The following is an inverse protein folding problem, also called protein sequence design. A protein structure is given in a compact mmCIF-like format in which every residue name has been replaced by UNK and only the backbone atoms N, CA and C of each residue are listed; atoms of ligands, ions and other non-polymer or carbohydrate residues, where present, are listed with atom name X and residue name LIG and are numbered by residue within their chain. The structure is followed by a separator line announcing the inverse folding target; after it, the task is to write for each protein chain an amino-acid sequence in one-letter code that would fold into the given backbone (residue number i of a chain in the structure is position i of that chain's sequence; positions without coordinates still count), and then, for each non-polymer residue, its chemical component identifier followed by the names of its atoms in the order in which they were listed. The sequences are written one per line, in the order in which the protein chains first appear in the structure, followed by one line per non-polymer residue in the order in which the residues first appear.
data_IF_574521375414
#
_entry.id   IF_574521375414
#
_cell.length_a   1.000
_cell.length_b   1.000
_cell.length_c   1.000
_cell.angle_alpha   90.00
_cell.angle_beta   90.00
_cell.angle_gamma   90.00
#
_symmetry.space_group_name_H-M   'P 1'
#
loop_
_entity.id
_entity.type
_entity.pdbx_description
1 polymer ?
#
# COMPACT_ATOMS: atom_id res chain seq x y z
N UNK A 1 0.53 -7.79 20.98
CA UNK A 1 1.05 -6.68 20.30
C UNK A 1 1.45 -6.97 19.36
N UNK A 2 1.32 -6.72 18.11
CA UNK A 2 1.65 -6.83 16.80
C UNK A 2 3.08 -5.82 16.78
N UNK A 3 3.96 -6.97 16.68
CA UNK A 3 5.24 -5.93 16.71
C UNK A 3 5.62 -5.32 15.65
N UNK A 4 5.78 -4.04 15.65
CA UNK A 4 6.16 -2.67 14.58
C UNK A 4 7.37 -3.74 13.47
N UNK A 5 8.50 -3.98 14.26
CA UNK A 5 9.09 -4.93 13.55
C UNK A 5 8.92 -6.22 12.52
N UNK A 6 8.05 -7.03 13.49
CA UNK A 6 7.50 -7.95 12.54
C UNK A 6 6.59 -7.79 11.24
N UNK A 7 5.57 -7.08 11.24
CA UNK A 7 4.62 -5.93 10.31
C UNK A 7 5.88 -5.32 9.41
N UNK A 8 6.78 -4.54 9.64
CA UNK A 8 7.85 -4.10 8.41
C UNK A 8 8.50 -5.29 8.02
N UNK A 9 8.69 -6.55 8.40
CA UNK A 9 9.16 -7.60 7.64
C UNK A 9 8.03 -8.33 7.06
N UNK A 10 6.91 -8.41 7.49
CA UNK A 10 6.01 -9.04 6.62
C UNK A 10 5.68 -8.36 5.22
N UNK A 11 5.47 -6.92 5.43
CA UNK A 11 5.33 -6.25 4.41
C UNK A 11 6.34 -5.93 3.35
N UNK A 12 7.41 -6.27 3.75
CA UNK A 12 8.81 -6.17 3.19
C UNK A 12 8.78 -7.47 2.07
N UNK A 13 8.38 -8.44 3.13
CA UNK A 13 8.44 -9.98 2.15
C UNK A 13 7.15 -9.49 0.98
N UNK A 14 5.63 -9.06 1.67
CA UNK A 14 4.91 -9.28 0.26
C UNK A 14 5.40 -8.53 -0.54
N UNK A 15 6.11 -7.12 -0.65
CA UNK A 15 6.28 -6.33 -1.77
C UNK A 15 7.49 -6.92 -2.17
N UNK A 16 8.31 -7.59 -1.92
CA UNK A 16 9.21 -8.24 -2.62
C UNK A 16 9.16 -9.57 -3.55
N UNK A 17 7.57 -9.58 -3.32
CA UNK A 17 6.68 -11.38 -3.88
C UNK A 17 7.48 -12.21 -3.19
N UNK A 18 7.91 -12.47 -1.83
CA UNK A 18 8.82 -13.81 -1.29
C UNK A 18 7.82 -14.20 -0.68
N UNK A 19 6.10 -13.42 -0.17
CA UNK A 19 5.26 -14.04 0.29
C UNK A 19 3.68 -14.08 -0.45
N UNK A 20 3.20 -14.51 -0.62
CA UNK A 20 1.81 -14.02 -1.29
C UNK A 20 0.90 -13.06 -0.20
N UNK A 21 0.05 -12.12 -1.16
CA UNK A 21 -1.25 -11.36 -0.43
C UNK A 21 -2.41 -12.03 -0.02
N UNK A 22 -2.76 -11.79 1.01
CA UNK A 22 -3.76 -12.63 1.63
C UNK A 22 -5.47 -11.75 0.80
N UNK A 23 -5.91 -12.81 -0.13
CA UNK A 23 -7.22 -12.76 -0.53
C UNK A 23 -8.14 -12.14 0.59
N UNK A 24 -8.21 -13.34 1.73
CA UNK A 24 -8.99 -13.41 2.64
C UNK A 24 -9.16 -12.06 3.54
N UNK A 25 -7.55 -11.51 3.73
CA UNK A 25 -7.60 -10.43 4.36
C UNK A 25 -7.70 -9.26 3.86
N UNK A 26 -7.86 -9.32 2.58
CA UNK A 26 -8.29 -8.02 2.09
C UNK A 26 -9.90 -8.13 1.74
N UNK A 27 -10.49 -9.25 1.39
CA UNK A 27 -11.90 -8.98 1.49
C UNK A 27 -12.87 -8.88 3.05
N UNK A 28 -11.88 -9.59 4.21
CA UNK A 28 -12.35 -9.35 5.36
C UNK A 28 -12.63 -7.83 6.05
N UNK A 29 -11.07 -7.17 5.11
CA UNK A 29 -10.66 -6.00 5.96
C UNK A 29 -10.76 -4.47 4.67
N UNK A 30 -10.02 -5.05 4.14
CA UNK A 30 -9.34 -3.98 3.10
C UNK A 30 -10.79 -3.04 2.24
N UNK A 31 -11.92 -4.31 1.51
CA UNK A 31 -12.70 -4.41 1.05
C UNK A 31 -14.10 -3.28 1.59
N UNK A 32 -13.80 -3.40 2.94
CA UNK A 32 -14.70 -1.97 3.76
C UNK A 32 -14.26 -0.78 3.23
N UNK A 33 -13.17 -0.49 2.99
CA UNK A 33 -12.50 1.11 3.12
C UNK A 33 -12.27 1.36 1.90
N UNK A 34 -12.72 0.92 0.53
CA UNK A 34 -12.95 1.08 -0.74
C UNK A 34 -13.33 2.23 -1.01
N UNK A 35 -14.70 2.91 -0.88
CA UNK A 35 -15.44 3.78 -0.90
C UNK A 35 -14.25 5.18 -0.16
N UNK A 36 -14.09 4.76 0.98
CA UNK A 36 -13.86 5.89 2.08
C UNK A 36 -11.96 5.94 1.36
N UNK A 37 -11.44 5.03 0.73
CA UNK A 37 -10.31 5.80 0.15
C UNK A 37 -10.26 6.23 -1.00
N UNK A 38 -11.36 5.74 -1.76
CA UNK A 38 -11.55 6.73 -2.99
C UNK A 38 -11.67 7.95 -3.08
N UNK A 39 -13.16 8.13 -1.86
CA UNK A 39 -13.27 9.97 -1.59
C UNK A 39 -12.01 10.60 -0.73
N UNK A 40 -11.09 9.81 -0.10
CA UNK A 40 -9.66 10.68 0.20
C UNK A 40 -8.83 11.13 -0.89
N UNK A 41 -8.69 9.96 -1.98
CA UNK A 41 -7.78 10.22 -2.57
C UNK A 41 -8.02 11.58 -3.76
N UNK A 42 -9.53 11.88 -3.94
CA UNK A 42 -9.86 12.54 -4.56
C UNK A 42 -10.10 13.99 -4.26
N UNK A 43 -10.52 13.95 -2.78
CA UNK A 43 -10.02 15.25 -1.48
C UNK A 43 -8.85 15.75 -1.27
N UNK A 44 -7.69 14.76 -1.70
CA UNK A 44 -6.17 15.02 -1.18
C UNK A 44 -5.64 15.53 -2.61
N UNK A 45 -6.48 15.43 -3.94
CA UNK A 45 -5.78 15.52 -5.42
C UNK A 45 -4.67 14.81 -5.26
N UNK A 46 -4.34 13.72 -4.79
CA UNK A 46 -3.05 12.70 -5.05
C UNK A 46 -3.31 12.23 -6.22
N UNK A 47 -2.25 11.33 -6.99
CA UNK A 47 -2.67 10.31 -8.18
C UNK A 47 -2.13 8.89 -8.12
N UNK A 48 -2.48 8.65 -6.76
CA UNK A 48 -2.48 7.13 -6.59
C UNK A 48 -2.62 6.95 -4.82
N UNK A 49 -3.26 6.07 -4.89
CA UNK A 49 -3.73 5.52 -3.11
C UNK A 49 -3.14 4.42 -2.79
N UNK A 50 -1.76 4.12 -2.13
CA UNK A 50 -1.27 3.09 -1.33
C UNK A 50 -2.14 2.72 -0.04
N UNK A 51 -2.75 1.93 -0.19
CA UNK A 51 -3.81 0.86 1.50
C UNK A 51 -2.84 -0.68 1.16
N UNK A 52 -2.10 -0.87 2.65
CA UNK A 52 -1.67 -2.12 3.32
C UNK A 52 -2.32 -2.34 4.66
N UNK A 53 -2.33 -4.14 4.75
CA UNK A 53 -2.39 -4.35 6.17
C UNK A 53 -2.04 -5.57 6.15
N UNK A 54 -1.20 -5.80 7.67
CA UNK A 54 -0.45 -6.48 7.69
C UNK A 54 -1.34 -7.56 9.36
N UNK A 55 -1.39 -8.58 9.20
CA UNK A 55 -2.18 -9.00 10.35
C UNK A 55 -1.75 -10.78 10.46
N UNK A 56 -1.43 -11.13 11.77
CA UNK A 56 -0.90 -12.48 12.24
C UNK A 56 0.14 -13.22 10.77
N UNK A 57 1.15 -12.36 10.04
CA UNK A 57 1.90 -12.63 9.34
C UNK A 57 1.19 -12.83 7.75
N UNK A 58 -0.09 -12.61 7.63
CA UNK A 58 -0.84 -11.98 6.15
C UNK A 58 -0.49 -10.44 6.07
N UNK A 59 -0.39 -10.60 4.61
CA UNK A 59 -0.48 -9.02 4.39
C UNK A 59 -1.59 -9.05 3.05
N UNK A 60 -2.78 -7.60 3.39
CA UNK A 60 -3.01 -7.60 1.98
C UNK A 60 -3.16 -5.91 1.48
N UNK A 61 -2.88 -6.24 0.24
CA UNK A 61 -2.66 -4.18 -0.75
C UNK A 61 -3.82 -4.27 -1.55
N UNK A 62 -3.73 -2.92 -1.68
CA UNK A 62 -4.38 -2.03 -2.51
C UNK A 62 -4.17 -1.38 -3.00
N UNK A 63 -4.29 -0.68 -4.41
CA UNK A 63 -3.95 0.61 -4.80
C UNK A 63 -5.15 1.08 -5.65
N UNK A 64 -5.18 2.34 -5.52
CA UNK A 64 -6.47 3.10 -6.42
C UNK A 64 -5.32 4.30 -6.84
N UNK A 65 -6.12 3.98 -8.52
CA UNK A 65 -5.42 5.17 -9.41
C UNK A 65 -6.30 6.02 -9.45
N UNK A 66 -5.95 7.13 -9.99
CA UNK A 66 -6.57 8.86 -10.00
C UNK A 66 -7.86 8.91 -10.89
N UNK A 67 -8.32 7.25 -11.38
CA UNK A 67 -9.49 7.35 -12.24
C UNK A 67 -10.32 6.77 -11.99
N UNK A 68 -10.28 6.56 -10.00
CA UNK A 68 -10.76 5.72 -9.16
C UNK A 68 -10.90 3.74 -9.43
N UNK A 69 -9.69 3.11 -10.41
CA UNK A 69 -9.46 1.90 -10.89
C UNK A 69 -8.99 1.62 -9.41
N UNK A 70 -9.44 0.52 -8.97
CA UNK A 70 -8.94 -0.39 -7.59
C UNK A 70 -8.21 -2.10 -8.28
N UNK A 71 -6.81 -1.47 -7.44
CA UNK A 71 -6.27 -3.06 -8.18
C UNK A 71 -5.64 -3.60 -6.85
N UNK A 72 -6.00 -4.93 -6.63
CA UNK A 72 -5.91 -5.50 -5.54
C UNK A 72 -4.88 -6.41 -5.37
N UNK A 73 -4.43 -6.90 -4.25
CA UNK A 73 -3.34 -8.30 -3.70
C UNK A 73 -2.40 -7.51 -4.84
N UNK A 74 -1.77 -9.15 -5.85
CA UNK A 74 -1.01 -9.26 -6.85
C UNK A 74 -0.70 -7.95 -8.28
N UNK A 75 -2.17 -7.73 -8.13
CA UNK A 75 -2.88 -6.78 -9.24
C UNK A 75 -2.10 -5.17 -8.89
N UNK A 76 -2.30 -5.02 -7.65
CA UNK A 76 -1.86 -3.67 -6.68
C UNK A 76 -0.31 -3.99 -6.47
N UNK A 77 0.35 -4.86 -6.55
CA UNK A 77 1.79 -4.88 -6.23
C UNK A 77 2.36 -4.56 -7.79
N UNK A 78 1.80 -5.31 -8.86
CA UNK A 78 2.19 -5.03 -9.92
C UNK A 78 2.10 -4.02 -10.35
N UNK A 79 0.46 -2.78 -10.46
CA UNK A 79 0.78 -1.77 -10.85
C UNK A 79 1.72 -0.86 -10.21
N UNK A 80 2.16 -0.68 -8.72
CA UNK A 80 2.82 0.32 -8.00
C UNK A 80 3.91 -0.32 -8.68
N UNK A 81 4.58 -1.75 -8.54
CA UNK A 81 6.17 -1.75 -9.52
C UNK A 81 6.11 -1.02 -10.77
N UNK A 82 4.74 -0.90 -11.49
CA UNK A 82 5.02 -0.51 -13.05
C UNK A 82 4.82 1.21 -12.83
N UNK A 83 4.47 1.76 -11.29
CA UNK A 83 4.08 3.07 -11.20
C UNK A 83 5.32 3.70 -10.80
N UNK A 84 6.00 3.51 -10.41
CA UNK A 84 7.53 3.63 -9.35
C UNK A 84 8.79 3.12 -10.05
N UNK A 85 8.62 2.36 -11.30
CA UNK A 85 9.61 1.73 -11.81
C UNK A 85 11.18 1.60 -11.22
N UNK A 86 11.75 2.62 -11.35
CA UNK A 86 13.02 2.76 -10.96
C UNK A 86 13.46 3.13 -9.36
N UNK A 87 12.25 3.57 -8.67
CA UNK A 87 12.12 4.31 -7.41
C UNK A 87 11.61 3.20 -6.64
N UNK A 88 11.05 1.94 -6.99
CA UNK A 88 10.76 1.00 -6.32
C UNK A 88 11.03 0.94 -4.99
N UNK A 89 12.06 0.59 -5.34
CA UNK A 89 13.00 0.16 -3.69
C UNK A 89 13.20 1.31 -2.79
N UNK A 90 13.51 1.92 -3.14
CA UNK A 90 13.57 3.81 -2.31
C UNK A 90 12.32 3.90 -2.13
N UNK A 91 11.29 3.76 -2.37
CA UNK A 91 10.06 4.61 -2.06
C UNK A 91 9.36 3.17 -0.79
N UNK A 92 9.69 2.54 -1.34
CA UNK A 92 8.98 1.32 -0.21
C UNK A 92 9.83 1.23 0.96
N UNK A 93 11.46 1.64 0.70
CA UNK A 93 12.43 1.66 2.05
C UNK A 93 12.22 2.69 2.84
N UNK A 94 11.58 3.82 2.10
CA UNK A 94 10.51 5.04 2.85
C UNK A 94 9.34 4.68 3.63
N UNK A 95 8.67 4.24 2.73
CA UNK A 95 7.31 4.02 3.42
C UNK A 95 7.04 3.00 4.61
N UNK A 96 7.74 1.98 4.24
CA UNK A 96 7.92 0.77 5.31
C UNK A 96 7.88 1.13 6.59
N UNK A 97 8.96 2.04 7.16
CA UNK A 97 8.79 2.21 8.79
C UNK A 97 7.51 3.55 9.04
N UNK A 98 6.73 3.88 8.62
CA UNK A 98 5.70 4.96 8.48
C UNK A 98 4.69 3.74 8.14
N UNK A 99 3.98 2.65 7.34
CA UNK A 99 2.92 1.93 7.31
C UNK A 99 2.75 0.69 8.59
N UNK A 100 4.50 0.37 8.54
CA UNK A 100 4.33 -0.39 9.89
C UNK A 100 4.27 0.49 11.43
N UNK A 101 4.26 1.52 11.43
CA UNK A 101 3.71 2.41 12.39
C UNK A 101 2.53 2.61 12.69
N UNK A 102 1.65 2.88 12.01
CA UNK A 102 0.24 2.85 11.60
C UNK A 102 -0.12 1.48 11.73
N UNK A 103 0.14 0.29 11.14
CA UNK A 103 -0.34 -0.83 11.53
C UNK A 103 0.00 -1.49 12.48
N UNK A 104 0.84 -1.33 13.50
CA UNK A 104 1.02 -1.43 14.72
C UNK A 104 0.13 -0.74 15.56
N UNK A 105 -0.57 0.18 15.31
CA UNK A 105 -0.96 1.06 16.23
C UNK A 105 -3.10 0.95 16.16
N UNK A 106 -2.92 -0.44 15.17
CA UNK A 106 -4.40 -0.85 14.47
C UNK A 106 -4.93 0.06 13.82
N UNK A 107 -4.09 0.73 12.82
CA UNK A 107 -4.79 1.40 11.53
C UNK A 107 -4.28 0.97 10.48
N UNK A 108 -5.03 1.57 9.22
CA UNK A 108 -4.25 0.65 8.10
C UNK A 108 -3.24 1.68 7.69
N UNK A 109 -2.54 1.22 7.06
CA UNK A 109 -1.30 1.69 6.69
C UNK A 109 -1.68 2.47 5.00
N UNK A 110 -2.15 3.89 5.60
CA UNK A 110 -2.16 4.50 4.28
C UNK A 110 -0.98 5.38 3.69
N UNK A 111 -0.99 5.31 2.00
CA UNK A 111 0.16 6.37 1.95
C UNK A 111 -0.71 7.29 0.39
N UNK A 112 -0.75 8.65 0.16
CA UNK A 112 -0.37 9.06 -1.09
C UNK A 112 0.46 9.01 -1.82
N UNK A 113 0.49 8.98 -3.01
CA UNK A 113 1.22 8.70 -4.00
C UNK A 113 0.93 10.02 -4.81
N UNK A 114 1.88 11.29 -5.27
CA UNK A 114 1.90 11.91 -6.39
C UNK A 114 3.43 12.36 -6.80
N UNK A 115 2.98 12.81 -8.16
CA UNK A 115 4.41 12.47 -9.02
C UNK A 115 4.68 13.76 -9.11
N UNK A 116 6.07 14.10 -8.90
CA UNK A 116 6.81 15.41 -9.20
C UNK A 116 6.54 14.99 -10.79
N UNK A 117 6.41 16.29 -11.26
CA UNK A 117 6.76 16.52 -12.53
C UNK A 117 8.18 16.53 -12.56
N UNK A 118 8.54 15.49 -14.31
CA UNK A 118 9.73 15.53 -14.42
C UNK A 118 10.64 16.72 -14.44
N UNK A 119 11.59 17.04 -13.64
CA UNK A 119 12.65 18.27 -13.69
C UNK A 119 13.10 18.19 -15.15
N UNK A 120 12.12 19.22 -15.70
CA UNK A 120 12.74 20.00 -16.87
C UNK A 120 14.12 19.99 -16.87
N UNK A 121 15.41 19.51 -16.99
CA UNK A 121 16.72 19.73 -17.20
C UNK A 121 17.03 20.81 -18.38
#
# INVERSE_FOLDING_TARGET
MTNKTKIAADLQSALSGQSPLSIDLYVEVLAEYEDELKASLDKDADDALLCMLADDGDVAMMVIDWDGSIYRNENALKKLQAMWRHSFEINVQTLLPILSDHISQKNLGVAGIKWLPASSD
#
